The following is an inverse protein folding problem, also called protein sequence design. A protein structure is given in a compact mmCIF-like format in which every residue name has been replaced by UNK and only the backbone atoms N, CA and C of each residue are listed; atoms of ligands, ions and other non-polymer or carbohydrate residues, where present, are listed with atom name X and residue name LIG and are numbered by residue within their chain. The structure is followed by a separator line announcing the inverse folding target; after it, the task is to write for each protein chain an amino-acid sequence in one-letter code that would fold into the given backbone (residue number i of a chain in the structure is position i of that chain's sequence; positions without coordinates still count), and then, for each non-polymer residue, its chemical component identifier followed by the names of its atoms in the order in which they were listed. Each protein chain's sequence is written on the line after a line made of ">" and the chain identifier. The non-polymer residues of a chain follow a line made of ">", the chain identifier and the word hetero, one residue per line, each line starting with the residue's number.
data_IF_958779744431
#
_entry.id   IF_958779744431
#
_cell.length_a   1.000
_cell.length_b   1.000
_cell.length_c   1.000
_cell.angle_alpha   90.00
_cell.angle_beta   90.00
_cell.angle_gamma   90.00
#
_symmetry.space_group_name_H-M   'P 1'
#
loop_
_entity.id
_entity.type
_entity.pdbx_description
1 polymer ?
#
# COMPACT_ATOMS: atom_id res chain seq x y z
N UNK A 1 -19.62 -49.94 -14.30
CA UNK A 1 -21.17 -48.86 -14.13
C UNK A 1 -21.89 -48.34 -13.11
N UNK A 2 -21.34 -47.58 -12.22
CA UNK A 2 -22.24 -47.11 -10.84
C UNK A 2 -23.65 -46.34 -11.46
N UNK A 3 -24.40 -46.78 -10.86
CA UNK A 3 -25.91 -46.38 -10.37
C UNK A 3 -25.70 -44.60 -9.76
N UNK A 4 -26.04 -43.62 -10.69
CA UNK A 4 -26.32 -42.57 -10.15
C UNK A 4 -27.80 -41.65 -9.34
N UNK A 5 -28.43 -43.01 -9.53
CA UNK A 5 -29.86 -43.20 -8.81
C UNK A 5 -29.94 -42.99 -7.77
N UNK A 6 -29.21 -43.18 -6.83
CA UNK A 6 -29.50 -43.92 -5.22
C UNK A 6 -28.60 -42.61 -4.26
N UNK A 7 -28.30 -41.53 -4.40
CA UNK A 7 -27.34 -40.46 -3.75
C UNK A 7 -28.73 -39.27 -3.70
N UNK A 8 -29.42 -39.17 -3.26
CA UNK A 8 -30.67 -38.08 -3.13
C UNK A 8 -31.57 -39.10 -1.83
N UNK A 9 -30.50 -38.99 -0.74
CA UNK A 9 -31.48 -39.06 0.47
C UNK A 9 -30.42 -38.51 1.76
N UNK A 10 -30.33 -37.10 2.42
CA UNK A 10 -30.34 -36.86 3.35
C UNK A 10 -29.54 -35.55 3.31
N UNK A 11 -29.62 -34.10 2.74
CA UNK A 11 -29.90 -32.77 3.02
C UNK A 11 -31.02 -32.21 3.06
N UNK A 12 -32.04 -32.71 4.13
CA UNK A 12 -32.98 -31.49 4.24
C UNK A 12 -32.09 -30.18 4.59
N UNK A 13 -32.22 -29.36 3.77
CA UNK A 13 -31.63 -27.98 4.09
C UNK A 13 -32.56 -27.47 4.88
N UNK A 14 -32.59 -27.47 6.39
CA UNK A 14 -33.81 -26.68 7.19
C UNK A 14 -33.27 -25.32 6.35
N UNK A 15 -34.18 -24.44 6.14
CA UNK A 15 -34.65 -23.46 6.13
C UNK A 15 -33.83 -22.97 7.35
N UNK A 16 -33.18 -21.30 7.06
CA UNK A 16 -32.58 -20.24 8.19
C UNK A 16 -34.08 -20.04 8.49
N UNK A 17 -34.41 -19.73 9.97
CA UNK A 17 -35.49 -19.19 10.59
C UNK A 17 -34.94 -18.03 10.46
N UNK A 18 -35.62 -16.99 9.48
CA UNK A 18 -35.06 -15.49 9.45
C UNK A 18 -36.24 -15.43 10.70
N UNK A 19 -35.60 -14.78 11.45
CA UNK A 19 -36.66 -14.04 13.04
C UNK A 19 -37.50 -13.12 11.94
N UNK A 20 -38.81 -13.33 12.39
CA UNK A 20 -39.81 -12.13 11.65
C UNK A 20 -39.58 -10.70 10.99
N UNK A 21 -39.71 -9.94 10.28
CA UNK A 21 -38.81 -8.84 10.26
C UNK A 21 -40.34 -7.79 10.91
N UNK A 22 -40.28 -7.76 12.06
CA UNK A 22 -41.01 -6.93 12.54
C UNK A 22 -39.81 -6.01 13.28
N UNK A 23 -38.77 -5.02 12.62
CA UNK A 23 -38.07 -4.40 13.29
C UNK A 23 -38.66 -3.90 15.00
N UNK A 24 -39.40 -4.29 15.77
CA UNK A 24 -38.99 -3.40 16.99
C UNK A 24 -39.39 -4.39 18.16
N UNK A 25 -37.68 -5.33 18.38
CA UNK A 25 -37.64 -5.30 19.62
C UNK A 25 -36.65 -4.48 20.24
N UNK A 26 -37.45 -3.98 21.30
CA UNK A 26 -37.02 -3.14 22.25
C UNK A 26 -35.67 -3.63 22.79
N UNK A 27 -35.07 -1.93 22.97
CA UNK A 27 -33.52 -2.14 23.56
C UNK A 27 -33.42 -3.31 25.17
N UNK A 28 -34.36 -3.60 25.63
CA UNK A 28 -34.60 -4.25 26.79
C UNK A 28 -34.05 -5.75 26.44
N UNK A 29 -35.15 -6.50 25.20
CA UNK A 29 -34.80 -8.04 24.83
C UNK A 29 -33.93 -8.25 24.03
N UNK A 30 -32.79 -7.39 23.74
CA UNK A 30 -31.23 -7.13 23.03
C UNK A 30 -30.33 -7.62 24.33
N UNK A 31 -30.86 -7.11 25.72
CA UNK A 31 -30.01 -7.14 26.80
C UNK A 31 -29.82 -8.00 27.52
N UNK A 32 -31.50 -9.11 27.36
CA UNK A 32 -31.37 -9.89 28.32
C UNK A 32 -30.86 -11.07 27.83
N UNK A 33 -30.35 -10.83 26.05
CA UNK A 33 -30.38 -12.24 25.75
C UNK A 33 -28.80 -12.59 25.09
N UNK A 34 -27.90 -11.43 25.75
CA UNK A 34 -26.06 -10.93 26.04
C UNK A 34 -25.76 -11.35 27.45
N UNK A 35 -25.45 -12.95 27.64
CA UNK A 35 -24.82 -13.56 29.07
C UNK A 35 -23.91 -12.47 28.48
N UNK A 36 -23.02 -11.98 29.52
CA UNK A 36 -21.52 -11.70 29.78
C UNK A 36 -21.01 -11.27 28.74
N UNK A 37 -20.89 -9.96 29.48
CA UNK A 37 -19.50 -8.89 28.84
C UNK A 37 -19.44 -8.47 27.60
N UNK A 38 -20.14 -7.26 27.13
CA UNK A 38 -19.97 -6.67 26.04
C UNK A 38 -20.41 -5.06 26.44
N UNK A 39 -19.40 -4.11 26.59
CA UNK A 39 -20.18 -2.58 26.67
C UNK A 39 -21.19 -2.35 26.13
N UNK A 40 -22.32 -1.89 26.28
CA UNK A 40 -23.26 -1.11 25.01
C UNK A 40 -22.73 -0.44 24.42
N UNK A 41 -21.65 0.25 25.06
CA UNK A 41 -21.68 1.53 24.35
C UNK A 41 -20.34 1.34 22.91
N UNK A 42 -19.59 -0.19 23.05
CA UNK A 42 -18.46 -0.78 22.31
C UNK A 42 -19.69 -0.95 20.82
N UNK A 43 -20.74 -1.76 21.65
CA UNK A 43 -21.37 -2.14 20.51
C UNK A 43 -22.32 -0.94 19.76
N UNK A 44 -22.77 -0.02 20.34
CA UNK A 44 -23.35 1.18 19.67
C UNK A 44 -22.04 2.05 18.81
N UNK A 45 -20.98 1.88 18.99
CA UNK A 45 -19.65 2.38 18.67
C UNK A 45 -19.26 1.68 17.09
N UNK A 46 -19.44 0.18 17.66
CA UNK A 46 -19.08 -0.90 16.35
C UNK A 46 -20.59 -0.97 15.28
N UNK A 47 -21.57 -0.41 15.71
CA UNK A 47 -22.62 -0.04 14.88
C UNK A 47 -22.44 1.33 13.95
N UNK A 48 -21.92 2.32 14.68
CA UNK A 48 -21.69 3.67 14.23
C UNK A 48 -20.78 3.28 13.24
N UNK A 49 -19.38 2.57 13.45
CA UNK A 49 -18.09 2.45 12.21
C UNK A 49 -18.70 1.58 11.28
N UNK A 50 -19.48 0.30 11.85
CA UNK A 50 -19.94 -0.35 10.76
C UNK A 50 -21.12 0.08 9.18
N UNK A 51 -22.05 1.33 10.17
CA UNK A 51 -22.53 2.57 9.02
C UNK A 51 -22.03 2.94 8.37
N UNK A 52 -20.74 3.72 8.94
CA UNK A 52 -19.70 4.86 8.46
C UNK A 52 -19.07 3.91 7.01
N UNK A 53 -19.01 2.69 7.60
CA UNK A 53 -18.07 2.06 6.28
C UNK A 53 -19.09 1.59 5.18
N UNK A 54 -19.98 1.14 5.85
CA UNK A 54 -21.57 0.64 4.84
C UNK A 54 -21.45 2.27 4.11
N UNK A 55 -21.69 3.37 4.58
CA UNK A 55 -22.09 4.53 3.42
C UNK A 55 -20.96 5.11 2.80
N UNK A 56 -19.43 4.88 3.31
CA UNK A 56 -18.54 5.07 2.38
C UNK A 56 -18.29 3.86 1.02
N UNK A 57 -18.84 2.63 1.44
CA UNK A 57 -18.78 2.13 0.11
C UNK A 57 -20.12 2.31 -0.74
N UNK A 58 -21.07 3.05 -0.38
CA UNK A 58 -22.25 3.39 -1.36
C UNK A 58 -22.05 4.28 -1.92
N UNK A 59 -21.02 5.11 -1.22
CA UNK A 59 -20.77 6.44 -2.27
C UNK A 59 -19.23 6.21 -3.01
N UNK A 60 -18.73 5.02 -2.96
CA UNK A 60 -17.48 4.72 -3.59
C UNK A 60 -18.68 3.85 -4.92
N UNK A 61 -19.52 3.00 -5.10
CA UNK A 61 -19.96 2.54 -5.73
C UNK A 61 -21.01 3.58 -6.84
N UNK A 62 -21.24 4.15 -6.14
CA UNK A 62 -22.37 5.47 -7.20
C UNK A 62 -21.14 6.26 -7.63
N UNK A 63 -19.82 6.24 -7.25
CA UNK A 63 -18.83 7.18 -8.26
C UNK A 63 -18.33 6.30 -9.41
N UNK A 64 -18.23 4.85 -9.33
CA UNK A 64 -17.57 4.39 -10.53
C UNK A 64 -18.51 4.61 -11.68
N UNK A 65 -17.96 4.88 -12.95
CA UNK A 65 -19.25 4.52 -14.13
C UNK A 65 -19.53 3.09 -13.92
N UNK A 66 -20.55 2.33 -14.73
CA UNK A 66 -21.03 1.50 -14.96
C UNK A 66 -20.12 0.91 -15.86
N UNK A 67 -19.43 -0.50 -15.33
CA UNK A 67 -18.62 -1.16 -16.45
C UNK A 67 -17.02 -1.40 -16.06
N UNK A 68 -16.80 -0.94 -15.22
CA UNK A 68 -15.28 -0.44 -14.13
C UNK A 68 -15.65 -2.05 -13.37
N UNK A 69 -14.74 -2.78 -13.61
CA UNK A 69 -14.55 -4.49 -13.00
C UNK A 69 -13.62 -4.43 -11.92
N UNK A 70 -13.62 -3.53 -11.20
CA UNK A 70 -12.88 -3.16 -9.94
C UNK A 70 -13.80 -2.90 -8.87
N UNK A 71 -14.79 -3.22 -8.09
CA UNK A 71 -15.14 -3.22 -6.87
C UNK A 71 -13.95 -3.56 -5.47
N UNK A 72 -13.64 -2.53 -4.97
CA UNK A 72 -12.64 -2.29 -3.22
C UNK A 72 -13.61 -2.85 -2.66
N UNK A 73 -13.04 -4.07 -2.55
CA UNK A 73 -13.20 -4.68 -1.54
C UNK A 73 -11.95 -4.82 -0.15
N UNK A 74 -12.72 -4.78 1.08
CA UNK A 74 -11.14 -4.59 2.11
C UNK A 74 -10.31 -6.20 1.57
N UNK A 75 -10.87 -7.39 1.60
CA UNK A 75 -10.13 -8.19 1.15
C UNK A 75 -9.38 -8.48 -0.05
N UNK A 76 -9.34 -7.51 -0.87
CA UNK A 76 -8.88 -7.46 -2.24
C UNK A 76 -7.91 -6.67 -2.05
N UNK A 77 -7.62 -5.24 -0.96
CA UNK A 77 -7.07 -4.44 -0.67
C UNK A 77 -5.61 -5.30 0.35
N UNK A 78 -6.28 -5.97 1.13
CA UNK A 78 -5.03 -7.07 1.92
C UNK A 78 -4.49 -7.88 1.38
N UNK A 79 -4.82 -8.99 0.47
CA UNK A 79 -4.29 -9.29 -0.54
C UNK A 79 -2.91 -8.70 -1.41
N UNK A 80 -3.43 -7.56 -1.70
CA UNK A 80 -2.26 -6.56 -2.29
C UNK A 80 -1.48 -6.33 -1.29
N UNK A 81 -1.64 -6.17 -0.45
CA UNK A 81 -0.91 -5.47 0.53
C UNK A 81 -0.15 -6.76 1.09
N UNK A 82 -0.77 -7.90 1.20
CA UNK A 82 0.19 -9.18 1.67
C UNK A 82 1.03 -9.73 0.26
N UNK A 83 0.70 -9.20 -0.56
CA UNK A 83 1.86 -9.72 -1.72
C UNK A 83 2.77 -8.97 -2.64
N UNK A 84 2.37 -7.39 -1.80
CA UNK A 84 3.72 -6.59 -1.86
C UNK A 84 4.81 -6.42 -0.58
N UNK A 85 4.14 -7.47 0.07
CA UNK A 85 5.25 -7.62 1.46
C UNK A 85 6.28 -9.02 0.93
N UNK A 86 5.00 -9.56 -0.09
CA UNK A 86 6.64 -10.97 -0.15
C UNK A 86 7.36 -10.14 -1.55
N UNK A 87 7.73 -9.27 -1.72
CA UNK A 87 8.06 -8.83 -3.00
C UNK A 87 7.55 -9.07 -4.49
N UNK A 88 6.32 -9.22 -4.73
CA UNK A 88 5.73 -9.33 -5.37
C UNK A 88 5.75 -7.71 -6.49
N UNK A 89 5.89 -7.43 -8.05
CA UNK A 89 5.75 -6.33 -8.88
C UNK A 89 4.15 -6.39 -8.27
N UNK A 90 3.49 -5.17 -8.63
CA UNK A 90 2.23 -4.40 -9.15
C UNK A 90 1.98 -4.87 -10.71
N UNK A 91 2.52 -4.59 -11.64
CA UNK A 91 2.34 -5.55 -12.46
C UNK A 91 2.33 -6.50 -12.66
N UNK A 92 2.90 -7.56 -12.04
CA UNK A 92 2.84 -8.99 -11.65
C UNK A 92 1.13 -9.38 -11.18
N UNK A 93 0.28 -8.67 -9.50
CA UNK A 93 -0.43 -8.27 -9.38
C UNK A 93 -1.84 -7.86 -10.02
N UNK A 94 -1.79 -6.59 -10.72
CA UNK A 94 -2.89 -6.48 -11.38
C UNK A 94 -3.09 -7.71 -13.08
N UNK A 95 -1.92 -8.41 -13.33
CA UNK A 95 -2.03 -9.36 -14.32
C UNK A 95 -3.06 -10.30 -13.87
N UNK A 96 -3.60 -10.79 -12.75
CA UNK A 96 -4.50 -11.26 -12.25
C UNK A 96 -5.94 -11.33 -13.00
N UNK A 97 -6.34 -12.35 -12.94
CA UNK A 97 -7.98 -11.84 -13.53
C UNK A 97 -9.06 -11.19 -12.68
N UNK A 98 -8.66 -11.78 -11.24
CA UNK A 98 -9.57 -11.35 -9.66
C UNK A 98 -8.78 -10.30 -9.21
N UNK A 99 -7.86 -9.77 -9.86
CA UNK A 99 -6.96 -8.44 -9.17
C UNK A 99 -7.60 -7.21 -9.81
N UNK A 100 -7.36 -6.07 -9.08
CA UNK A 100 -7.92 -5.03 -10.16
C UNK A 100 -7.32 -4.64 -10.96
N UNK A 101 -7.33 -3.89 -12.15
CA UNK A 101 -7.21 -3.58 -13.66
C UNK A 101 -5.90 -2.57 -12.74
N UNK A 102 -4.84 -2.16 -13.39
CA UNK A 102 -3.75 -0.99 -13.38
C UNK A 102 -4.24 0.57 -12.72
N UNK A 103 -5.00 0.40 -13.53
CA UNK A 103 -6.04 1.99 -13.24
C UNK A 103 -6.73 2.06 -12.31
N UNK A 104 -7.28 1.05 -11.60
CA UNK A 104 -8.26 1.04 -10.83
C UNK A 104 -7.64 1.46 -10.19
N UNK A 105 -6.58 0.44 -9.29
CA UNK A 105 -5.36 0.71 -8.20
C UNK A 105 -4.94 2.37 -7.95
N UNK A 106 -4.68 2.68 -9.32
CA UNK A 106 -3.41 4.14 -8.76
C UNK A 106 -5.10 5.14 -8.83
N UNK A 107 -6.27 5.39 -9.30
CA UNK A 107 -7.38 5.69 -8.71
C UNK A 107 -7.40 5.49 -7.20
N UNK A 108 -7.32 4.59 -6.93
CA UNK A 108 -7.43 4.09 -5.76
C UNK A 108 -6.77 4.53 -4.08
N UNK A 109 -5.26 4.67 -4.41
CA UNK A 109 -4.21 5.05 -4.22
C UNK A 109 -4.27 6.86 -4.02
N UNK A 110 -4.82 7.56 -4.91
CA UNK A 110 -4.76 9.46 -5.39
C UNK A 110 -6.11 9.49 -4.44
N UNK A 111 -7.00 8.72 -4.57
CA UNK A 111 -8.49 8.91 -3.42
C UNK A 111 -8.48 8.80 -2.20
N UNK A 112 -7.22 7.77 -1.47
CA UNK A 112 -6.89 7.74 0.16
C UNK A 112 -5.68 7.24 0.35
N UNK A 113 -5.08 8.11 0.96
CA UNK A 113 -3.88 8.39 1.61
C UNK A 113 -3.42 7.31 2.70
N UNK A 114 -4.25 7.00 3.43
CA UNK A 114 -3.88 5.99 4.34
C UNK A 114 -3.61 4.45 3.46
N UNK A 115 -4.29 4.31 2.11
CA UNK A 115 -4.00 3.19 1.40
C UNK A 115 -2.81 3.41 0.92
N UNK A 116 -2.52 4.33 0.38
CA UNK A 116 -1.37 4.97 -0.43
C UNK A 116 0.14 4.67 0.90
N UNK A 117 0.01 4.85 2.28
CA UNK A 117 0.88 4.56 3.14
C UNK A 117 0.81 3.32 3.41
N UNK A 118 0.05 2.50 3.33
CA UNK A 118 -0.03 0.93 3.89
C UNK A 118 0.64 0.20 2.17
N UNK A 119 0.75 1.04 1.08
CA UNK A 119 1.31 0.75 0.09
C UNK A 119 2.60 0.32 -0.08
N UNK A 120 3.22 1.63 0.53
CA UNK A 120 4.28 1.84 0.43
C UNK A 120 5.11 1.54 1.30
N UNK A 121 4.39 1.32 2.94
CA UNK A 121 5.01 0.93 3.85
C UNK A 121 5.36 -1.04 3.60
N UNK A 122 4.20 -1.66 2.70
CA UNK A 122 4.43 -2.64 1.97
C UNK A 122 5.59 -2.89 0.73
N UNK A 123 5.46 -1.85 0.38
CA UNK A 123 6.89 -2.09 -1.01
C UNK A 123 7.77 -2.15 0.00
N UNK A 124 8.34 -0.97 1.09
CA UNK A 124 9.49 -1.11 1.85
C UNK A 124 9.47 -2.71 2.30
N UNK A 125 8.57 -3.23 2.93
CA UNK A 125 9.12 -4.49 3.24
C UNK A 125 9.32 -5.58 1.85
N UNK A 126 8.47 -5.76 1.30
CA UNK A 126 8.86 -6.42 -0.11
C UNK A 126 10.43 -6.08 -0.04
N UNK A 127 10.67 -5.16 -0.26
CA UNK A 127 12.53 -5.29 -0.89
C UNK A 127 13.45 -5.90 0.21
N UNK A 128 13.07 -5.44 1.19
CA UNK A 128 13.55 -6.59 2.47
C UNK A 128 13.89 -7.81 2.08
N UNK A 129 12.50 -8.20 1.39
CA UNK A 129 12.34 -9.48 1.05
C UNK A 129 13.09 -10.08 -0.15
N UNK A 130 13.38 -9.32 -1.30
CA UNK A 130 14.02 -8.93 -2.56
C UNK A 130 15.17 -8.81 -2.32
N UNK A 131 15.91 -7.93 -1.11
CA UNK A 131 17.41 -8.41 -0.72
C UNK A 131 17.79 -9.99 -0.32
N UNK A 132 17.07 -10.39 0.50
CA UNK A 132 17.59 -11.78 1.08
C UNK A 132 17.21 -12.63 -0.36
N UNK A 133 15.90 -12.82 -0.86
CA UNK A 133 16.05 -13.73 -2.16
C UNK A 133 16.88 -13.49 -3.27
N UNK A 134 17.44 -11.80 -3.15
CA UNK A 134 18.72 -11.36 -4.09
C UNK A 134 20.20 -12.77 -4.08
N UNK A 135 20.55 -12.74 -2.57
CA UNK A 135 21.09 -13.09 -2.02
C UNK A 135 21.34 -14.93 -2.01
N UNK A 136 19.94 -15.24 -2.31
CA UNK A 136 19.54 -16.65 -2.46
C UNK A 136 19.90 -16.88 -3.51
N UNK A 137 19.57 -16.15 -4.17
CA UNK A 137 19.87 -16.47 -6.07
C UNK A 137 21.20 -16.21 -6.12
N UNK A 138 22.58 -15.44 -5.67
CA UNK A 138 23.64 -15.56 -5.77
C UNK A 138 24.37 -16.39 -5.12
N UNK A 139 23.76 -17.24 -4.04
CA UNK A 139 23.83 -18.66 -3.79
C UNK A 139 24.15 -19.83 -4.67
N UNK A 140 23.17 -19.61 -5.68
CA UNK A 140 23.01 -21.17 -6.11
C UNK A 140 21.22 -21.74 -5.01
N UNK A 141 20.70 -21.01 -4.35
CA UNK A 141 19.65 -21.58 -3.85
C UNK A 141 18.53 -21.88 -4.33
N UNK A 142 17.35 -21.80 -3.81
CA UNK A 142 16.22 -22.27 -4.37
C UNK A 142 15.12 -21.68 -4.86
N UNK A 143 16.02 -20.21 -5.27
CA UNK A 143 15.75 -19.39 -6.03
C UNK A 143 16.26 -19.12 -7.02
N UNK A 144 17.23 -19.65 -7.38
CA UNK A 144 18.03 -19.28 -8.48
C UNK A 144 17.46 -19.98 -9.73
N UNK A 145 17.87 -20.11 -11.27
CA UNK A 145 17.54 -20.29 -11.98
C UNK A 145 18.58 -21.30 -12.25
N UNK A 146 19.67 -21.47 -11.84
CA UNK A 146 20.82 -22.00 -12.38
C UNK A 146 21.72 -21.56 -13.74
N UNK A 147 21.14 -20.69 -14.09
CA UNK A 147 21.84 -19.97 -14.86
C UNK A 147 22.30 -18.65 -15.04
N UNK A 148 23.78 -18.64 -14.76
CA UNK A 148 24.68 -17.33 -14.30
C UNK A 148 24.27 -16.17 -14.75
N UNK A 149 23.98 -16.62 -16.00
CA UNK A 149 23.18 -15.01 -16.98
C UNK A 149 21.85 -14.55 -16.59
N UNK A 150 21.21 -15.36 -16.79
CA UNK A 150 19.96 -15.02 -15.66
C UNK A 150 19.91 -14.11 -14.42
N UNK A 151 20.20 -15.28 -13.33
CA UNK A 151 20.76 -15.01 -12.19
C UNK A 151 21.35 -13.08 -11.89
N UNK A 152 22.28 -13.01 -12.81
CA UNK A 152 23.03 -12.18 -12.34
C UNK A 152 21.96 -10.77 -13.09
N UNK A 153 21.33 -10.80 -14.30
CA UNK A 153 20.19 -10.35 -14.70
C UNK A 153 19.52 -9.57 -13.60
N UNK A 154 18.77 -10.73 -12.92
CA UNK A 154 17.87 -10.48 -11.62
C UNK A 154 18.42 -10.00 -10.64
N UNK A 155 19.55 -10.27 -10.09
CA UNK A 155 20.45 -9.71 -9.36
C UNK A 155 20.66 -7.85 -9.26
N UNK A 156 21.43 -7.83 -10.78
CA UNK A 156 21.27 -6.25 -11.36
C UNK A 156 19.78 -5.88 -11.26
N UNK A 157 18.90 -6.54 -11.34
CA UNK A 157 17.40 -5.49 -11.21
C UNK A 157 16.63 -5.52 -10.33
N UNK A 158 17.16 -6.25 -9.46
CA UNK A 158 16.89 -6.41 -8.00
C UNK A 158 17.77 -4.82 -7.03
N UNK A 159 19.12 -4.99 -7.67
CA UNK A 159 19.71 -3.59 -7.32
C UNK A 159 19.49 -2.37 -7.74
N UNK A 160 18.53 -2.14 -8.95
CA UNK A 160 18.47 -1.14 -9.33
C UNK A 160 16.94 -0.31 -8.44
N UNK A 161 16.30 -1.41 -8.75
CA UNK A 161 14.57 -1.66 -8.34
C UNK A 161 14.99 -0.81 -6.30
N UNK A 162 16.15 -1.52 -5.50
CA UNK A 162 15.76 -1.45 -4.16
C UNK A 162 16.93 0.10 -3.97
N UNK A 163 17.29 0.28 -4.98
CA UNK A 163 18.27 1.75 -4.89
C UNK A 163 17.31 2.78 -5.49
N UNK A 164 16.04 2.82 -6.20
CA UNK A 164 15.72 3.74 -6.30
C UNK A 164 14.24 3.77 -5.73
N UNK A 165 13.92 2.87 -4.88
CA UNK A 165 12.69 3.11 -4.14
C UNK A 165 13.00 2.99 -2.52
N UNK A 166 14.34 2.79 -2.11
CA UNK A 166 14.72 2.52 -0.88
C UNK A 166 16.09 3.12 -0.54
N UNK A 167 16.42 4.54 -1.27
CA UNK A 167 17.68 5.19 -1.27
C UNK A 167 18.17 5.12 -0.10
N UNK A 168 17.02 5.62 0.95
CA UNK A 168 17.47 6.21 2.40
C UNK A 168 18.19 4.82 3.33
N UNK A 169 17.69 3.68 2.97
CA UNK A 169 17.98 2.39 3.63
C UNK A 169 19.37 1.58 2.95
N UNK A 170 19.06 1.51 1.04
CA UNK A 170 19.86 0.94 0.59
C UNK A 170 20.92 1.48 -0.51
N UNK A 171 20.97 2.92 -0.34
CA UNK A 171 21.35 3.94 -0.89
C UNK A 171 23.28 3.68 -0.56
N UNK A 172 23.82 3.89 -1.80
CA UNK A 172 25.94 4.08 -1.47
C UNK A 172 25.91 5.39 -0.78
N UNK A 173 26.06 5.17 0.63
CA UNK A 173 26.64 6.43 1.38
C UNK A 173 28.11 7.03 0.85
N UNK A 174 28.05 7.54 -0.01
CA UNK A 174 29.18 8.26 -0.16
C UNK A 174 29.83 9.53 0.66
N UNK A 175 31.00 9.25 1.59
CA UNK A 175 31.62 9.98 1.98
C UNK A 175 32.16 11.33 1.65
N UNK A 176 31.57 12.60 1.00
CA UNK A 176 32.74 13.36 0.62
C UNK A 176 33.14 14.22 1.75
N UNK A 177 34.37 13.88 2.18
CA UNK A 177 35.60 14.60 2.68
C UNK A 177 35.80 16.09 2.24
N UNK A 178 34.70 16.79 1.69
CA UNK A 178 35.91 18.19 1.34
C UNK A 178 36.62 18.93 2.06
N UNK A 179 37.88 18.95 1.06
CA UNK A 179 38.81 19.61 1.52
C UNK A 179 39.05 20.82 1.09
N UNK A 180 38.31 22.13 1.79
CA UNK A 180 38.46 23.10 1.13
C UNK A 180 39.99 23.88 1.29
N UNK A 181 40.29 23.70 0.13
CA UNK A 181 42.00 24.16 -0.54
C UNK A 181 41.78 25.46 -0.18
N UNK A 182 42.38 26.19 0.60
CA UNK A 182 42.34 27.92 0.30
C UNK A 182 43.39 28.23 -0.14
N UNK A 183 42.97 28.78 -1.63
CA UNK A 183 43.60 29.11 -2.95
C UNK A 183 44.00 30.71 -2.29
N UNK A 184 45.19 31.11 -1.77
CA UNK A 184 45.40 32.32 -1.53
C UNK A 184 45.01 33.51 -2.91
N UNK A 185 44.19 33.98 -2.60
CA UNK A 185 43.41 35.14 -3.65
C UNK A 185 44.46 36.12 -3.03
N UNK A 186 45.51 36.46 -3.82
CA UNK A 186 46.27 37.80 -4.06
C UNK A 186 45.41 38.29 -4.58
N UNK A 187 44.38 39.25 -4.01
CA UNK A 187 43.86 40.52 -4.75
C UNK A 187 44.65 41.58 -5.54
N UNK A 188 44.96 41.89 -6.75
CA UNK A 188 45.51 42.76 -7.18
C UNK A 188 44.66 44.32 -6.99
N UNK A 189 45.61 45.12 -6.10
CA UNK A 189 45.10 46.16 -5.36
C UNK A 189 44.99 46.93 -7.01
N UNK A 190 43.67 47.29 -7.49
CA UNK A 190 43.28 48.38 -8.59
C UNK A 190 42.95 49.18 -8.09
N UNK A 191 43.53 49.99 -7.97
CA UNK A 191 42.94 51.85 -7.56
C UNK A 191 41.53 51.70 -7.98
N UNK A 192 40.05 51.63 -6.51
CA UNK A 192 38.84 52.59 -7.32
C UNK A 192 39.40 53.92 -7.31
N UNK A 193 38.84 54.10 -8.81
CA UNK A 193 38.29 55.65 -8.53
C UNK A 193 37.53 56.23 -7.84
N UNK A 194 37.89 57.27 -7.20
CA UNK A 194 37.13 58.33 -6.08
C UNK A 194 35.85 59.13 -7.40
N UNK A 195 35.05 58.49 -7.61
CA UNK A 195 33.78 59.25 -8.06
C UNK A 195 32.74 58.49 -7.66
N UNK A 196 31.67 58.46 -7.39
CA UNK A 196 29.97 58.61 -6.82
C UNK A 196 29.73 58.92 -5.83
N UNK A 197 29.67 60.03 -5.16
CA UNK A 197 29.08 60.39 -3.96
C UNK A 197 27.76 60.92 -4.50
N UNK A 198 27.00 59.99 -4.34
CA UNK A 198 25.06 60.18 -4.30
C UNK A 198 24.64 61.06 -3.18
N UNK A 199 24.64 62.67 -3.12
CA UNK A 199 23.88 63.20 -2.45
C UNK A 199 22.45 62.27 -1.61
N UNK A 200 22.56 61.89 -0.41
CA UNK A 200 21.63 61.12 0.22
C UNK A 200 20.08 62.44 0.46
N UNK A 201 18.95 62.23 -0.04
CA UNK A 201 17.79 62.83 0.57
C UNK A 201 17.29 62.36 1.49
N UNK A 202 17.06 63.60 3.01
CA UNK A 202 16.47 63.19 4.16
C UNK A 202 15.07 63.44 3.76
N UNK A 203 13.84 62.96 3.96
CA UNK A 203 12.16 63.11 4.28
C UNK A 203 12.06 64.19 5.38
N UNK A 204 11.42 65.11 5.29
CA UNK A 204 10.91 66.48 6.41
C UNK A 204 9.19 66.00 5.66
#
# INVERSE_FOLDING_TARGET
>A
MVDRRKLKSRIERSKPVVPDADGTRSLAEIADAADGVTNPIQMVALGKQAIRDIGKRLAQIQGLKPGGTSIRTAEIVEEIIERLKTGETLTSITCDPRMPSQSALWNWRDADEELEDRIVRAQAKGQHTLADARLDIALGGPTSTGDRLRDKLVIDTINANIAQRNRAEFGEKIAVTAQHTLMPYSVPMTLIPSDVVKPENDPE
#
